data_IF_967596027434
#
_entry.id   IF_967596027434
#
_cell.length_a   1.000
_cell.length_b   1.000
_cell.length_c   1.000
_cell.angle_alpha   90.00
_cell.angle_beta   90.00
_cell.angle_gamma   90.00
#
_symmetry.space_group_name_H-M   'P 1'
#
loop_
_entity.id
_entity.type
_entity.pdbx_description
1 polymer ?
#
# COMPACT_ATOMS: atom_id res chain seq x y z
N UNK A 1 14.43 6.50 1.36
CA UNK A 1 13.12 7.70 1.01
C UNK A 1 12.79 7.42 2.17
N UNK A 2 11.61 7.79 2.58
CA UNK A 2 10.92 7.77 3.99
C UNK A 2 9.53 7.21 3.56
N UNK A 3 8.02 6.95 4.12
CA UNK A 3 7.11 6.41 3.94
C UNK A 3 6.23 7.98 2.49
N UNK A 4 6.40 9.11 3.43
CA UNK A 4 5.42 10.09 2.66
C UNK A 4 5.99 10.33 1.45
N UNK A 5 7.35 10.52 1.07
CA UNK A 5 8.22 10.60 -0.17
C UNK A 5 7.63 9.54 -0.73
N UNK A 6 7.64 8.41 -1.04
CA UNK A 6 7.13 6.94 -1.28
C UNK A 6 5.45 7.19 -1.52
N UNK A 7 4.37 7.60 -0.62
CA UNK A 7 3.09 7.78 -1.29
C UNK A 7 2.72 9.32 -2.01
N UNK A 8 3.75 10.14 -1.83
CA UNK A 8 3.75 11.45 -2.54
C UNK A 8 4.25 10.72 -4.16
N UNK A 9 5.19 9.89 -4.35
CA UNK A 9 5.51 9.25 -5.53
C UNK A 9 4.14 8.80 -6.69
N UNK A 10 4.08 7.82 -5.38
CA UNK A 10 2.57 7.33 -6.28
C UNK A 10 1.24 8.59 -6.55
N UNK A 11 0.93 9.07 -5.73
CA UNK A 11 0.21 10.16 -5.96
C UNK A 11 0.47 11.23 -7.01
N UNK A 12 1.73 11.15 -7.52
CA UNK A 12 2.17 12.43 -8.68
C UNK A 12 2.40 11.41 -9.85
N UNK A 13 2.85 9.86 -9.66
CA UNK A 13 3.17 9.13 -11.08
C UNK A 13 1.89 9.24 -11.95
N UNK A 14 2.28 9.36 -13.40
CA UNK A 14 1.79 9.18 -14.28
C UNK A 14 1.02 8.32 -14.55
N UNK A 15 1.04 7.38 -14.47
CA UNK A 15 -0.34 5.97 -14.68
C UNK A 15 -1.54 6.37 -14.27
N UNK A 16 -2.58 5.96 -15.11
CA UNK A 16 -3.72 6.27 -14.53
C UNK A 16 -3.93 5.76 -13.07
N UNK A 17 -3.93 4.39 -12.58
CA UNK A 17 -4.83 3.68 -11.58
C UNK A 17 -3.69 3.87 -10.19
N UNK A 18 -4.04 4.56 -9.52
CA UNK A 18 -3.67 4.68 -8.16
C UNK A 18 -4.71 3.82 -7.02
N UNK A 19 -3.31 3.27 -6.67
CA UNK A 19 -3.70 1.38 -5.46
C UNK A 19 -2.93 2.26 -4.57
N UNK A 20 -4.05 1.91 -3.69
CA UNK A 20 -3.27 2.11 -1.79
C UNK A 20 -3.21 1.01 -1.61
N UNK A 21 -2.48 0.26 -1.14
CA UNK A 21 -1.81 -1.09 -0.28
C UNK A 21 -1.49 -0.44 0.75
N UNK A 22 -2.03 -1.62 1.94
CA UNK A 22 -2.13 -1.91 3.26
C UNK A 22 -1.42 -2.55 3.70
N UNK A 23 -0.10 -2.72 5.13
CA UNK A 23 0.15 -3.87 5.15
C UNK A 23 0.12 -3.93 6.72
N UNK A 24 -0.38 -4.86 7.54
CA UNK A 24 -0.48 -5.00 8.93
C UNK A 24 -0.31 -6.34 9.59
N UNK A 25 -0.04 -6.81 11.16
CA UNK A 25 0.35 -8.05 11.36
C UNK A 25 -0.86 -7.95 11.89
N UNK A 26 -1.33 -9.60 11.97
CA UNK A 26 -1.93 -10.26 12.68
C UNK A 26 -2.10 -11.11 13.35
N UNK A 27 -3.35 -12.07 14.22
CA UNK A 27 -2.67 -13.23 14.88
C UNK A 27 -3.31 -14.58 13.59
N UNK A 28 -2.69 -15.40 13.44
CA UNK A 28 -3.53 -16.59 12.84
C UNK A 28 -4.31 -17.67 13.91
N UNK A 29 -5.03 -18.47 13.08
CA UNK A 29 -5.97 -19.18 14.15
C UNK A 29 -4.95 -20.31 14.98
N UNK A 30 -3.54 -20.25 14.53
CA UNK A 30 -2.50 -21.04 15.69
C UNK A 30 -2.14 -20.38 16.85
N UNK A 31 -2.49 -18.93 16.36
CA UNK A 31 -1.91 -17.62 17.61
C UNK A 31 -0.38 -17.54 16.95
N UNK A 32 0.12 -17.78 15.73
CA UNK A 32 1.16 -17.06 15.15
C UNK A 32 0.75 -15.60 14.65
N UNK A 33 2.10 -14.43 15.22
CA UNK A 33 1.89 -13.30 14.18
C UNK A 33 2.11 -13.45 12.65
N UNK A 34 1.29 -12.78 11.75
CA UNK A 34 1.27 -13.23 10.98
C UNK A 34 1.04 -11.35 9.66
N UNK A 35 2.03 -10.83 8.43
CA UNK A 35 1.98 -9.96 7.95
C UNK A 35 0.98 -10.48 6.92
N UNK A 36 -0.20 -8.61 6.46
CA UNK A 36 -0.75 -9.22 5.98
C UNK A 36 -0.58 -7.93 4.74
N UNK A 37 -0.66 -7.99 3.72
CA UNK A 37 -0.78 -6.81 2.64
C UNK A 37 -2.03 -6.93 2.11
N UNK A 38 -3.06 -6.24 2.08
CA UNK A 38 -3.98 -5.57 1.77
C UNK A 38 -4.49 -4.80 0.40
N UNK A 39 -4.36 -5.08 -0.73
CA UNK A 39 -5.28 -4.05 -1.82
C UNK A 39 -6.54 -3.30 -1.06
N UNK A 40 -6.34 -1.94 -0.79
CA UNK A 40 -7.35 -1.75 0.05
C UNK A 40 -8.12 -0.50 -0.95
N UNK A 41 -7.61 -0.25 -2.10
CA UNK A 41 -8.78 0.79 -2.89
C UNK A 41 -7.76 0.95 -3.90
N UNK A 42 -8.71 1.39 -5.36
CA UNK A 42 -8.17 1.44 -6.66
C UNK A 42 -8.94 2.69 -7.14
N UNK A 43 -8.21 3.35 -7.66
CA UNK A 43 -9.09 4.57 -8.49
C UNK A 43 -8.24 5.29 -9.78
N UNK A 44 -8.69 5.80 -10.30
CA UNK A 44 -8.09 6.68 -11.67
C UNK A 44 -7.94 8.22 -10.98
N UNK A 45 -9.02 8.78 -9.72
CA UNK A 45 -9.12 9.66 -9.58
C UNK A 45 -7.72 9.88 -8.21
N UNK A 46 -6.81 10.79 -8.49
CA UNK A 46 -5.80 11.05 -7.12
C UNK A 46 -6.01 11.90 -6.26
N UNK A 47 -7.32 12.70 -6.74
CA UNK A 47 -8.01 13.52 -4.80
C UNK A 47 -8.28 12.55 -4.31
N UNK A 48 -9.49 11.62 -5.38
CA UNK A 48 -9.75 10.46 -4.43
C UNK A 48 -9.23 9.26 -3.57
N UNK A 49 -7.97 9.27 -4.03
CA UNK A 49 -6.86 8.18 -3.77
C UNK A 49 -5.99 9.17 -2.49
N UNK A 50 -6.28 10.18 -2.41
CA UNK A 50 -5.54 11.08 -1.28
C UNK A 50 -6.67 11.18 -0.05
N UNK A 51 -7.84 11.15 -0.18
CA UNK A 51 -8.85 11.45 0.50
C UNK A 51 -9.22 10.09 1.07
N UNK A 52 -9.09 9.04 0.27
CA UNK A 52 -9.00 7.95 1.25
C UNK A 52 -8.20 7.51 2.00
N UNK A 53 -6.75 7.51 1.23
CA UNK A 53 -5.42 7.48 1.90
C UNK A 53 -5.54 8.67 3.58
N UNK A 54 -6.00 9.41 3.69
CA UNK A 54 -6.04 9.96 4.71
C UNK A 54 -7.04 9.41 5.74
N UNK A 55 -8.00 9.41 5.35
CA UNK A 55 -9.34 8.24 5.90
C UNK A 55 -8.63 7.38 6.65
N UNK A 56 -8.22 6.04 5.68
CA UNK A 56 -7.28 4.76 6.09
C UNK A 56 -6.22 5.49 7.37
N UNK A 57 -5.59 6.00 7.33
CA UNK A 57 -4.33 6.34 8.26
C UNK A 57 -5.05 6.95 9.15
N UNK A 58 -6.40 7.37 9.62
CA UNK A 58 -7.09 8.25 10.74
C UNK A 58 -7.47 6.62 11.04
N UNK A 59 -8.02 6.05 10.55
CA UNK A 59 -9.08 4.60 11.17
C UNK A 59 -8.13 3.64 11.62
N UNK A 60 -7.07 3.65 11.35
CA UNK A 60 -5.80 2.22 11.43
C UNK A 60 -4.22 3.11 11.74
N UNK A 61 -4.32 3.90 12.27
CA UNK A 61 -2.61 4.52 12.12
C UNK A 61 -1.57 3.88 12.44
N UNK A 62 -2.06 1.99 13.07
CA UNK A 62 -0.92 1.24 13.01
C UNK A 62 -0.52 0.46 12.04
N UNK A 63 -1.47 0.98 11.04
CA UNK A 63 -1.31 0.17 9.56
C UNK A 63 0.10 1.08 9.03
N UNK A 64 0.37 -0.30 8.46
CA UNK A 64 1.75 0.87 6.77
C UNK A 64 0.61 1.07 5.86
N UNK A 65 0.85 2.29 5.00
CA UNK A 65 0.48 2.32 3.95
C UNK A 65 1.05 3.03 2.63
N UNK A 66 1.06 2.89 1.35
CA UNK A 66 1.96 3.04 -0.10
C UNK A 66 0.79 3.18 -0.47
N UNK A 67 0.93 4.02 -1.60
CA UNK A 67 0.34 4.52 -2.87
C UNK A 67 0.77 4.16 -4.51
N UNK A 68 0.89 3.37 -4.94
CA UNK A 68 1.62 2.89 -6.02
C UNK A 68 0.42 3.62 -8.02
N UNK A 69 1.41 4.08 -8.43
CA UNK A 69 0.86 4.45 -9.39
C UNK A 69 1.33 3.36 -10.92
N UNK A 70 -0.04 2.78 -11.21
CA UNK A 70 -0.06 1.73 -11.97
C UNK A 70 -0.67 2.19 -13.35
N UNK A 71 -0.22 0.89 -14.24
CA UNK A 71 -0.53 1.39 -15.84
C UNK A 71 -1.79 -0.10 -15.90
N UNK A 72 -3.02 0.69 -17.08
CA UNK A 72 -3.55 -0.72 -17.52
C UNK A 72 -2.84 -1.96 -18.19
N UNK A 73 -3.27 -2.84 -17.99
CA UNK A 73 -3.36 -4.00 -18.46
C UNK A 73 -0.96 -4.25 -18.67
N UNK A 74 -0.64 -4.26 -17.78
CA UNK A 74 0.51 -4.44 -17.99
C UNK A 74 0.97 -5.17 -17.02
N UNK A 75 1.82 -6.19 -17.12
CA UNK A 75 2.69 -7.36 -16.35
C UNK A 75 3.40 -6.88 -15.37
N UNK A 76 2.87 -6.30 -14.07
CA UNK A 76 3.53 -5.83 -12.68
C UNK A 76 4.53 -6.59 -12.69
N UNK A 77 4.90 -8.10 -12.70
CA UNK A 77 5.57 -9.00 -12.61
C UNK A 77 7.20 -8.85 -13.28
N UNK A 78 6.70 -8.11 -14.53
CA UNK A 78 7.90 -7.26 -15.07
C UNK A 78 8.99 -6.37 -14.51
N UNK A 79 8.42 -6.01 -14.22
CA UNK A 79 8.83 -4.50 -13.20
C UNK A 79 9.56 -4.27 -12.65
N UNK A 80 10.92 -3.88 -12.47
CA UNK A 80 12.37 -3.81 -11.36
C UNK A 80 11.49 -3.69 -10.10
N UNK A 81 10.51 -3.20 -9.43
CA UNK A 81 9.83 -3.03 -8.10
C UNK A 81 8.37 -3.11 -8.32
N UNK A 82 8.00 -4.28 -7.58
CA UNK A 82 6.37 -4.28 -7.96
C UNK A 82 5.62 -3.49 -6.68
N UNK A 83 4.30 -3.11 -7.28
CA UNK A 83 3.40 -2.53 -5.77
C UNK A 83 3.03 -3.49 -4.67
N UNK A 84 4.22 -3.47 -3.90
CA UNK A 84 4.45 -5.06 -2.51
C UNK A 84 4.60 -3.64 -1.52
N UNK A 85 4.25 -4.30 0.03
CA UNK A 85 4.88 -3.82 1.32
C UNK A 85 5.60 -4.48 1.93
N UNK A 86 6.71 -4.27 2.31
CA UNK A 86 7.55 -5.31 2.98
C UNK A 86 7.24 -5.06 4.74
N UNK A 87 7.47 -6.05 5.30
CA UNK A 87 6.62 -6.51 6.65
C UNK A 87 8.50 -7.29 7.27
N UNK A 88 8.72 -6.29 8.46
CA UNK A 88 10.29 -7.16 8.61
C UNK A 88 9.77 -7.71 9.54
N UNK A 89 10.88 -9.08 9.41
CA UNK A 89 10.47 -10.45 10.88
C UNK A 89 10.53 -9.40 12.16
N UNK A 90 10.71 -8.73 12.52
CA UNK A 90 10.87 -7.61 13.70
C UNK A 90 9.27 -7.44 14.10
N UNK A 91 9.04 -6.68 12.66
CA UNK A 91 7.52 -6.72 12.89
C UNK A 91 6.11 -8.11 13.17
N UNK A 92 6.87 -8.91 13.22
CA UNK A 92 6.17 -10.30 13.80
C UNK A 92 6.62 -10.64 14.63
N UNK A 93 7.39 -10.04 15.60
CA UNK A 93 7.67 -10.31 16.81
C UNK A 93 7.24 -9.63 18.23
#
# INVERSE_FOLDING_TARGET
>A
MNDEELIQLGLSGKAPLKVILGGWTESNTDGQKVGVVGLLYVTTDVQQAQQQLTRLRKQKPDHYYMVYSVPYDTDLSTLSHWPTLEIDPEDLT
#
